data_IF_926791450107
#
_entry.id   IF_926791450107
#
_cell.length_a   1.000
_cell.length_b   1.000
_cell.length_c   1.000
_cell.angle_alpha   90.00
_cell.angle_beta   90.00
_cell.angle_gamma   90.00
#
_symmetry.space_group_name_H-M   'P 1'
#
loop_
_entity.id
_entity.type
_entity.pdbx_description
1 polymer ?
#
# COMPACT_ATOMS: atom_id res chain seq x y z
N UNK A 1 18.71 -24.70 -11.00
CA UNK A 1 18.31 -25.45 -9.98
C UNK A 1 16.89 -25.47 -9.69
N UNK A 2 16.25 -26.57 -8.59
CA UNK A 2 14.64 -26.68 -8.50
C UNK A 2 14.42 -26.28 -7.81
N UNK A 3 14.72 -26.62 -6.09
CA UNK A 3 14.47 -26.11 -4.85
C UNK A 3 15.86 -25.88 -4.26
N UNK A 4 14.91 -24.67 -3.65
CA UNK A 4 16.32 -23.94 -2.75
C UNK A 4 15.23 -23.71 -1.24
N UNK A 5 16.23 -24.04 -0.41
CA UNK A 5 15.61 -24.04 1.59
C UNK A 5 16.69 -23.21 2.15
N UNK A 6 16.23 -22.17 2.55
CA UNK A 6 16.71 -21.02 3.07
C UNK A 6 15.85 -20.50 4.60
N UNK A 7 15.48 -21.69 5.28
CA UNK A 7 14.52 -21.38 6.08
C UNK A 7 15.64 -21.57 7.39
N UNK A 8 16.78 -22.22 7.84
CA UNK A 8 17.78 -21.87 8.26
C UNK A 8 18.54 -20.29 8.29
N UNK A 9 18.81 -19.74 7.14
CA UNK A 9 19.46 -19.07 6.89
C UNK A 9 18.61 -17.49 7.23
N UNK A 10 18.57 -17.55 8.87
CA UNK A 10 17.95 -16.23 9.88
C UNK A 10 18.91 -15.12 10.07
N UNK A 11 19.71 -14.98 9.33
CA UNK A 11 20.37 -13.85 9.23
C UNK A 11 20.68 -13.16 7.65
N UNK A 12 20.39 -14.25 6.95
CA UNK A 12 20.36 -14.01 5.45
C UNK A 12 19.61 -12.02 5.61
N UNK A 13 21.22 -11.46 5.04
CA UNK A 13 20.41 -10.25 4.49
C UNK A 13 19.81 -9.93 2.70
N UNK A 14 20.74 -10.51 2.12
CA UNK A 14 20.54 -10.74 0.73
C UNK A 14 20.42 -12.10 -0.01
N UNK A 15 19.50 -12.42 -0.86
CA UNK A 15 19.08 -13.46 -1.87
C UNK A 15 18.90 -12.96 -3.19
N UNK A 16 20.12 -14.05 -3.78
CA UNK A 16 19.75 -13.68 -5.38
C UNK A 16 19.75 -15.31 -5.73
N UNK A 17 18.81 -15.55 -6.10
CA UNK A 17 18.44 -16.87 -7.23
C UNK A 17 18.06 -17.06 -8.28
N UNK A 18 18.17 -15.92 -8.96
CA UNK A 18 17.75 -15.52 -10.45
C UNK A 18 18.38 -16.68 -11.21
N UNK A 19 17.71 -16.76 -12.68
CA UNK A 19 18.09 -17.94 -13.82
C UNK A 19 17.72 -19.35 -13.09
N UNK A 20 16.88 -19.76 -12.69
CA UNK A 20 16.73 -20.99 -12.12
C UNK A 20 15.18 -21.48 -12.50
N UNK A 21 14.51 -22.67 -11.78
CA UNK A 21 14.05 -23.22 -12.30
C UNK A 21 13.34 -23.76 -10.94
N UNK A 22 13.20 -22.55 -10.00
CA UNK A 22 12.08 -22.82 -8.85
C UNK A 22 10.95 -22.38 -9.46
N UNK A 23 10.09 -23.36 -8.69
CA UNK A 23 8.24 -23.50 -8.67
C UNK A 23 7.57 -22.77 -7.26
N UNK A 24 8.53 -22.77 -6.63
CA UNK A 24 8.29 -21.83 -4.90
C UNK A 24 10.06 -21.62 -4.49
N UNK A 25 9.64 -20.59 -3.67
CA UNK A 25 10.42 -19.92 -2.72
C UNK A 25 9.78 -19.67 -1.33
N UNK A 26 10.47 -19.99 -0.15
CA UNK A 26 9.97 -19.77 1.15
C UNK A 26 10.97 -18.39 1.81
N UNK A 27 10.85 -17.69 2.16
CA UNK A 27 11.44 -16.34 2.85
C UNK A 27 11.04 -15.48 3.80
N UNK A 28 9.63 -16.85 4.62
CA UNK A 28 9.00 -15.81 5.66
C UNK A 28 10.07 -16.15 7.22
N UNK A 29 10.77 -16.98 7.07
CA UNK A 29 12.33 -16.93 8.53
C UNK A 29 13.26 -16.08 8.38
N UNK A 30 13.61 -15.49 6.75
CA UNK A 30 14.52 -14.49 6.70
C UNK A 30 14.31 -12.81 6.92
N UNK A 31 13.25 -12.65 8.03
CA UNK A 31 13.17 -11.09 8.68
C UNK A 31 14.57 -10.25 8.35
N UNK A 32 15.85 -11.06 8.23
CA UNK A 32 16.79 -9.95 8.56
C UNK A 32 17.19 -9.61 6.67
N UNK A 33 16.58 -9.94 5.75
CA UNK A 33 16.19 -9.35 4.47
C UNK A 33 15.88 -8.23 4.35
N UNK A 34 17.34 -7.35 4.43
CA UNK A 34 17.07 -5.80 3.40
C UNK A 34 18.37 -5.01 2.88
N UNK A 35 18.70 -5.94 1.85
CA UNK A 35 19.29 -5.24 1.28
C UNK A 35 18.39 -5.65 -0.17
N UNK A 36 18.06 -7.07 -0.47
CA UNK A 36 17.14 -7.55 -1.32
C UNK A 36 16.95 -8.78 -1.80
N UNK A 37 15.89 -8.94 -2.21
CA UNK A 37 15.57 -10.06 -3.00
C UNK A 37 15.84 -10.19 -4.49
N UNK A 38 16.64 -10.90 -4.44
CA UNK A 38 15.95 -11.14 -6.55
C UNK A 38 15.84 -13.29 -7.01
N UNK A 39 14.50 -13.03 -7.69
CA UNK A 39 14.22 -14.65 -8.13
C UNK A 39 13.67 -14.17 -9.15
N UNK A 40 14.28 -13.59 -9.91
CA UNK A 40 14.24 -12.97 -11.65
C UNK A 40 14.29 -15.05 -12.48
N UNK A 41 13.19 -14.87 -13.25
CA UNK A 41 13.86 -15.81 -14.51
C UNK A 41 13.79 -17.59 -13.53
N UNK A 42 12.50 -17.98 -13.17
CA UNK A 42 12.13 -18.62 -11.78
C UNK A 42 10.71 -19.60 -13.21
N UNK A 43 10.00 -20.11 -12.29
CA UNK A 43 8.51 -21.09 -12.76
C UNK A 43 7.59 -20.60 -11.07
N UNK A 44 7.98 -19.22 -10.59
CA UNK A 44 7.09 -19.35 -9.19
C UNK A 44 5.86 -19.06 -9.42
N UNK A 45 4.72 -19.33 -9.11
CA UNK A 45 3.62 -18.92 -8.77
C UNK A 45 2.93 -18.54 -8.06
N UNK A 46 3.37 -18.01 -7.08
CA UNK A 46 3.36 -17.00 -6.19
C UNK A 46 4.80 -16.60 -5.12
N UNK A 47 4.16 -15.51 -4.79
CA UNK A 47 5.29 -14.69 -3.85
C UNK A 47 4.97 -14.03 -2.53
N UNK A 48 5.89 -14.10 -1.62
CA UNK A 48 5.16 -13.45 -0.09
C UNK A 48 6.08 -12.84 0.55
N UNK A 49 6.49 -11.89 0.37
CA UNK A 49 7.26 -11.15 1.11
C UNK A 49 6.78 -10.26 2.16
N UNK A 50 5.58 -10.63 3.06
CA UNK A 50 4.94 -9.59 4.13
C UNK A 50 5.85 -9.87 5.14
N UNK A 51 6.89 -10.60 5.61
CA UNK A 51 7.58 -10.74 6.85
C UNK A 51 8.92 -10.51 6.93
N UNK A 52 9.49 -9.85 5.42
CA UNK A 52 10.53 -9.48 5.11
C UNK A 52 10.40 -7.51 5.46
N UNK A 53 10.05 -7.35 6.47
CA UNK A 53 10.10 -5.63 6.77
C UNK A 53 10.42 -4.95 6.72
N UNK A 54 11.72 -5.05 6.60
CA UNK A 54 13.00 -4.16 6.20
C UNK A 54 13.78 -4.47 4.74
N UNK A 55 13.06 -4.89 3.44
CA UNK A 55 13.63 -5.42 3.07
C UNK A 55 13.09 -4.53 1.56
N UNK A 56 14.25 -4.01 1.33
CA UNK A 56 14.89 -2.79 0.35
C UNK A 56 14.03 -3.00 -1.18
N UNK A 57 14.44 -3.74 -1.94
CA UNK A 57 13.71 -4.32 -2.94
C UNK A 57 13.30 -5.83 -3.45
N UNK A 58 12.25 -6.19 -4.13
CA UNK A 58 12.13 -7.40 -4.77
C UNK A 58 11.91 -7.43 -6.52
N UNK A 59 12.86 -8.32 -6.92
CA UNK A 59 13.00 -8.66 -8.07
C UNK A 59 12.78 -9.68 -8.44
N UNK A 60 11.01 -10.02 -9.08
CA UNK A 60 10.74 -11.25 -9.36
C UNK A 60 9.93 -11.34 -10.68
N UNK A 61 10.49 -10.83 -12.19
CA UNK A 61 10.37 -10.68 -13.11
C UNK A 61 10.27 -11.88 -13.91
N UNK A 62 9.62 -12.03 -14.79
CA UNK A 62 9.99 -13.49 -15.85
C UNK A 62 9.66 -14.69 -14.98
N UNK A 63 8.39 -14.78 -14.06
CA UNK A 63 7.81 -15.40 -13.82
C UNK A 63 6.44 -16.04 -14.19
N UNK A 64 5.84 -16.96 -13.42
CA UNK A 64 4.29 -17.27 -13.59
C UNK A 64 3.65 -16.68 -12.24
N UNK A 65 4.14 -15.58 -11.66
CA UNK A 65 3.09 -15.03 -10.65
C UNK A 65 1.95 -14.58 -10.46
N UNK A 66 0.71 -15.26 -9.92
CA UNK A 66 -0.68 -14.99 -9.78
C UNK A 66 -0.86 -14.14 -8.90
N UNK A 67 0.13 -14.49 -7.63
CA UNK A 67 0.08 -13.34 -6.35
C UNK A 67 1.18 -12.87 -6.35
N UNK A 68 1.15 -11.55 -5.60
CA UNK A 68 2.34 -10.32 -4.74
C UNK A 68 2.37 -10.42 -4.05
N UNK A 69 2.15 -11.16 -2.58
CA UNK A 69 1.84 -9.77 -1.51
C UNK A 69 3.28 -9.24 -0.70
N UNK A 70 3.17 -7.96 -0.80
CA UNK A 70 4.47 -7.35 -0.36
C UNK A 70 3.85 -6.30 1.23
N UNK A 71 2.36 -6.75 1.20
CA UNK A 71 1.72 -6.06 2.54
C UNK A 71 2.66 -6.11 3.80
N UNK A 72 3.00 -5.21 4.25
CA UNK A 72 4.25 -5.43 5.66
C UNK A 72 5.18 -4.92 5.42
N UNK A 73 5.93 -5.50 4.06
CA UNK A 73 7.29 -4.87 3.72
C UNK A 73 7.43 -3.31 3.89
N UNK A 74 7.49 -2.27 4.84
CA UNK A 74 7.24 -1.24 4.86
C UNK A 74 8.55 -0.60 4.54
N UNK A 75 9.48 -1.11 4.22
CA UNK A 75 10.99 -0.13 3.74
C UNK A 75 10.90 -0.41 2.28
N UNK A 76 10.09 -1.30 1.61
CA UNK A 76 10.01 -1.81 0.39
C UNK A 76 10.17 -0.79 -0.73
N UNK A 77 11.26 -0.34 -1.83
CA UNK A 77 11.23 0.67 -2.43
C UNK A 77 11.09 0.57 -3.78
N UNK A 78 11.90 -0.91 -4.06
CA UNK A 78 11.14 -1.09 -5.77
C UNK A 78 10.88 -2.27 -5.84
N UNK A 79 9.86 -2.48 -6.76
CA UNK A 79 9.00 -3.77 -6.72
C UNK A 79 9.42 -4.04 -8.61
N UNK A 80 10.14 -5.06 -8.76
CA UNK A 80 10.13 -5.22 -10.51
C UNK A 80 9.77 -6.89 -10.52
N UNK A 81 8.32 -6.84 -10.59
CA UNK A 81 7.31 -7.75 -11.00
C UNK A 81 6.99 -7.57 -12.25
N UNK A 82 7.34 -7.07 -13.49
CA UNK A 82 6.99 -7.08 -14.87
C UNK A 82 6.76 -9.06 -15.57
N UNK A 83 5.81 -8.98 -16.80
CA UNK A 83 6.49 -10.23 -17.16
C UNK A 83 6.11 -11.73 -16.28
N UNK A 84 4.75 -11.56 -16.04
CA UNK A 84 3.87 -12.39 -14.93
C UNK A 84 2.12 -12.21 -15.44
N UNK A 85 1.30 -13.13 -14.40
CA UNK A 85 0.26 -13.15 -14.69
C UNK A 85 -0.41 -13.07 -13.60
N UNK A 86 -0.30 -11.78 -12.95
CA UNK A 86 -0.87 -10.79 -11.62
C UNK A 86 -1.93 -10.04 -12.54
N UNK A 87 -3.13 -10.72 -11.95
CA UNK A 87 -4.50 -10.06 -12.17
C UNK A 87 -5.01 -8.47 -10.97
N UNK A 88 -4.43 -8.66 -10.09
CA UNK A 88 -4.14 -7.63 -8.65
C UNK A 88 -2.95 -7.43 -8.23
N UNK A 89 -2.78 -6.41 -7.87
CA UNK A 89 -1.51 -5.79 -7.36
C UNK A 89 -1.43 -5.03 -6.49
N UNK A 90 -1.79 -5.23 -4.76
CA UNK A 90 -1.88 -4.40 -3.77
C UNK A 90 -0.95 -4.22 -3.08
N UNK A 91 -0.21 -2.45 -3.28
CA UNK A 91 1.24 -2.19 -2.54
C UNK A 91 0.73 -1.52 -1.16
N UNK A 92 -0.15 -1.14 -1.18
CA UNK A 92 -0.69 -0.26 -0.07
C UNK A 92 -0.18 -0.71 1.56
N UNK A 93 0.41 -1.37 1.08
CA UNK A 93 1.39 -2.09 2.58
C UNK A 93 2.85 -2.01 2.69
N UNK A 94 3.34 -1.02 1.59
CA UNK A 94 4.76 -0.80 1.14
C UNK A 94 4.64 0.66 0.76
N UNK A 95 4.27 1.73 1.98
CA UNK A 95 3.78 3.31 1.89
C UNK A 95 5.26 3.83 1.24
N UNK A 96 6.46 3.36 1.32
CA UNK A 96 8.26 3.76 0.76
C UNK A 96 8.54 3.62 -0.98
N UNK A 97 7.71 2.99 -1.25
CA UNK A 97 7.83 2.48 -2.37
C UNK A 97 7.58 3.76 -3.59
N UNK A 98 9.43 3.39 -4.53
CA UNK A 98 9.46 4.60 -4.95
C UNK A 98 9.46 4.64 -6.48
N UNK A 99 9.68 3.03 -7.39
CA UNK A 99 9.55 2.16 -8.43
C UNK A 99 8.52 0.88 -8.47
N UNK A 100 7.62 1.16 -8.94
CA UNK A 100 7.06 -0.29 -9.81
C UNK A 100 6.97 -0.30 -11.08
N UNK A 101 7.83 -1.08 -11.56
CA UNK A 101 7.60 -1.97 -12.72
C UNK A 101 6.84 -3.34 -12.76
N UNK A 102 5.23 -3.41 -13.12
CA UNK A 102 4.04 -4.78 -13.52
C UNK A 102 3.51 -4.75 -15.03
N UNK A 103 4.87 -4.44 -15.76
CA UNK A 103 4.69 -4.20 -17.33
C UNK A 103 4.39 -5.69 -17.32
N UNK A 104 3.36 -5.67 -18.72
CA UNK A 104 2.97 -7.53 -18.73
C UNK A 104 2.53 -8.16 -17.92
N UNK A 105 1.62 -7.99 -17.53
CA UNK A 105 0.45 -8.60 -16.62
C UNK A 105 -0.99 -8.22 -16.91
N UNK A 106 -1.50 -8.76 -15.93
CA UNK A 106 -3.45 -8.92 -16.16
C UNK A 106 -3.99 -8.17 -15.16
N UNK A 107 -3.26 -6.78 -14.80
CA UNK A 107 -4.29 -5.88 -14.16
C UNK A 107 -5.30 -5.35 -14.85
N UNK A 108 -6.29 -5.16 -13.78
CA UNK A 108 -7.88 -3.85 -14.25
C UNK A 108 -8.19 -3.20 -13.35
N UNK A 109 -7.44 -3.02 -12.28
CA UNK A 109 -7.10 -1.68 -11.96
C UNK A 109 -5.75 -1.73 -11.27
N UNK A 110 -4.88 -0.70 -10.82
CA UNK A 110 -4.29 -0.54 -9.99
C UNK A 110 -4.26 1.25 -8.93
N UNK A 111 -4.03 1.03 -8.09
CA UNK A 111 -3.88 1.88 -7.28
C UNK A 111 -2.50 2.13 -6.14
N UNK A 112 -2.17 3.41 -6.69
CA UNK A 112 -1.01 3.99 -5.39
C UNK A 112 -1.33 5.21 -4.89
N UNK A 113 -2.40 5.52 -4.45
CA UNK A 113 -2.87 6.47 -3.79
C UNK A 113 -2.04 6.65 -2.23
N UNK A 114 -1.71 5.27 -2.07
CA UNK A 114 -1.06 5.50 -0.67
C UNK A 114 0.97 5.46 -0.96
N UNK A 115 0.89 5.31 -1.96
CA UNK A 115 2.50 5.18 -2.64
C UNK A 115 3.31 6.86 -2.97
N UNK A 116 3.34 7.57 -1.97
CA UNK A 116 3.62 8.90 -2.23
C UNK A 116 4.93 9.29 -2.53
N UNK A 117 6.01 8.46 -2.38
CA UNK A 117 7.25 8.36 -2.64
C UNK A 117 7.34 7.96 -3.45
N UNK A 118 6.19 7.33 -4.34
CA UNK A 118 6.30 6.58 -6.21
C UNK A 118 7.12 7.85 -7.08
N UNK A 119 7.87 7.69 -8.01
CA UNK A 119 9.03 8.76 -8.33
C UNK A 119 8.77 7.74 -10.06
N UNK A 120 8.47 6.62 -10.07
CA UNK A 120 8.72 5.84 -11.33
C UNK A 120 7.67 4.46 -11.15
N UNK A 121 7.05 4.57 -12.23
CA UNK A 121 5.94 3.95 -12.26
C UNK A 121 5.90 2.80 -14.01
N UNK A 122 5.88 2.03 -14.52
CA UNK A 122 5.86 1.34 -15.68
C UNK A 122 4.73 0.22 -15.52
N UNK A 123 3.29 0.45 -16.31
CA UNK A 123 2.62 -0.36 -15.95
C UNK A 123 1.79 -1.12 -17.46
N UNK A 124 2.77 -0.53 -18.73
CA UNK A 124 2.47 -0.83 -20.06
C UNK A 124 1.86 -2.15 -20.04
N UNK A 125 1.08 -2.69 -21.00
CA UNK A 125 0.74 -3.97 -21.19
C UNK A 125 -0.27 -4.88 -20.22
N UNK A 126 -1.25 -3.90 -19.78
CA UNK A 126 -1.98 -4.56 -18.93
C UNK A 126 -3.42 -4.41 -19.14
N UNK A 127 -4.43 -4.55 -18.33
CA UNK A 127 -5.90 -5.26 -18.69
C UNK A 127 -6.45 -3.53 -18.30
N UNK A 128 -5.42 -2.68 -17.52
CA UNK A 128 -6.07 -1.36 -16.91
C UNK A 128 -7.21 -0.91 -17.25
N UNK A 129 -8.66 -0.74 -16.41
CA UNK A 129 -9.54 0.26 -16.43
C UNK A 129 -9.63 1.69 -15.56
N UNK A 130 -8.32 1.33 -14.77
CA UNK A 130 -8.67 2.69 -13.56
C UNK A 130 -7.13 2.55 -13.15
N UNK A 131 -6.43 3.55 -13.29
CA UNK A 131 -5.13 3.64 -12.47
C UNK A 131 -5.25 5.38 -11.55
N UNK A 132 -5.46 5.04 -10.43
CA UNK A 132 -5.16 5.67 -9.61
C UNK A 132 -3.28 6.16 -8.83
N UNK A 133 -3.01 7.08 -9.15
CA UNK A 133 -2.25 8.11 -9.14
C UNK A 133 -1.67 9.15 -8.21
N UNK A 134 -2.95 9.39 -7.65
CA UNK A 134 -3.82 10.71 -6.78
C UNK A 134 -2.62 10.24 -5.51
N UNK A 135 -1.28 10.81 -5.63
CA UNK A 135 -0.68 10.59 -4.49
C UNK A 135 -0.05 11.59 -4.08
N UNK A 136 0.19 12.96 -4.47
CA UNK A 136 0.58 14.23 -3.50
C UNK A 136 1.58 14.71 -4.27
N UNK A 137 2.50 13.83 -5.00
CA UNK A 137 3.45 13.93 -5.82
C UNK A 137 3.79 14.72 -6.96
N UNK A 138 2.54 14.85 -7.54
CA UNK A 138 2.14 16.04 -8.26
C UNK A 138 2.69 17.28 -8.01
N UNK A 139 3.61 17.93 -7.14
CA UNK A 139 4.02 19.36 -7.14
C UNK A 139 5.66 19.51 -7.87
N UNK A 140 6.34 18.11 -8.22
CA UNK A 140 7.54 19.06 -8.73
C UNK A 140 7.53 18.28 -10.44
N UNK A 141 7.25 18.25 -11.58
CA UNK A 141 7.50 16.95 -12.73
C UNK A 141 9.26 17.08 -12.85
N UNK A 142 9.38 17.78 -12.05
CA UNK A 142 11.57 17.65 -11.99
C UNK A 142 11.74 15.63 -11.49
N UNK A 143 10.73 15.68 -10.44
CA UNK A 143 10.87 14.01 -9.47
C UNK A 143 10.04 12.63 -10.13
N UNK A 144 9.12 13.31 -10.65
CA UNK A 144 8.29 12.10 -11.19
C UNK A 144 8.53 11.37 -12.76
N UNK A 145 8.84 10.43 -12.89
CA UNK A 145 9.18 10.03 -14.41
C UNK A 145 8.38 9.02 -14.27
N UNK A 146 6.83 8.93 -14.99
CA UNK A 146 6.07 8.33 -15.33
C UNK A 146 6.70 7.80 -17.14
N UNK A 147 7.27 6.82 -16.96
CA UNK A 147 8.27 6.25 -18.36
C UNK A 147 7.09 5.59 -19.27
N UNK A 148 6.54 5.12 -18.64
CA UNK A 148 4.77 4.25 -19.90
C UNK A 148 4.00 3.65 -18.92
N UNK A 149 2.89 3.95 -19.70
CA UNK A 149 1.53 2.92 -18.92
C UNK A 149 0.80 2.48 -20.30
N UNK A 150 1.23 2.85 -21.72
CA UNK A 150 0.47 2.33 -23.02
C UNK A 150 0.42 1.15 -22.69
N UNK A 151 -0.63 0.46 -24.29
CA UNK A 151 -0.98 -0.73 -24.18
C UNK A 151 -1.74 -1.29 -22.90
N UNK A 152 -2.57 -0.47 -22.37
CA UNK A 152 -3.89 -0.57 -21.48
C UNK A 152 -5.59 0.08 -22.37
N UNK A 153 -5.84 -0.96 -23.45
CA UNK A 153 -6.84 -0.31 -24.10
C UNK A 153 -8.16 0.13 -23.74
N UNK A 154 -8.22 -0.55 -22.09
CA UNK A 154 -9.34 -0.24 -21.93
C UNK A 154 -9.30 0.80 -20.57
N UNK A 155 -8.17 1.59 -20.41
CA UNK A 155 -7.97 2.12 -19.71
C UNK A 155 -8.48 3.43 -20.19
N UNK A 156 -9.45 4.16 -19.36
CA UNK A 156 -10.48 5.28 -19.65
C UNK A 156 -10.56 5.94 -18.25
N UNK A 157 -9.87 5.90 -17.08
CA UNK A 157 -9.83 6.72 -16.07
C UNK A 157 -8.47 6.98 -15.16
N UNK A 158 -7.90 7.87 -15.33
CA UNK A 158 -6.59 8.16 -15.01
C UNK A 158 -6.58 9.22 -13.00
N UNK A 159 -7.05 8.69 -12.14
CA UNK A 159 -7.32 9.60 -10.92
C UNK A 159 -5.83 10.64 -10.61
N UNK A 160 -5.91 11.46 -10.48
CA UNK A 160 -4.29 12.21 -9.97
C UNK A 160 -5.05 13.61 -9.03
N UNK A 161 -4.42 14.24 -8.77
CA UNK A 161 -4.26 15.42 -7.81
C UNK A 161 -4.66 16.58 -8.54
N UNK A 162 -4.46 16.77 -10.02
CA UNK A 162 -4.16 18.21 -10.47
C UNK A 162 -4.43 17.79 -12.13
N UNK A 163 -5.90 17.49 -12.78
CA UNK A 163 -5.78 16.88 -14.00
C UNK A 163 -5.06 18.07 -14.82
N UNK A 164 -4.73 19.62 -14.57
CA UNK A 164 -4.28 20.59 -15.41
C UNK A 164 -2.49 20.30 -15.45
N UNK A 165 -2.04 19.86 -14.45
CA UNK A 165 -0.54 19.59 -14.07
C UNK A 165 -0.53 18.38 -14.68
N UNK A 166 -1.42 17.14 -14.79
CA UNK A 166 -1.23 15.71 -15.25
C UNK A 166 -1.43 16.19 -16.89
N UNK A 167 -2.20 16.75 -17.34
CA UNK A 167 -2.15 17.02 -19.02
C UNK A 167 -0.98 17.50 -19.39
N UNK A 168 -0.59 18.90 -18.64
CA UNK A 168 0.89 19.44 -18.88
C UNK A 168 1.84 18.30 -18.66
N UNK A 169 2.09 17.43 -17.66
CA UNK A 169 3.31 16.76 -17.72
C UNK A 169 3.50 15.62 -18.82
N UNK A 170 2.19 15.08 -19.07
CA UNK A 170 1.83 13.46 -19.33
C UNK A 170 0.84 13.68 -20.85
N UNK A 171 0.31 14.58 -21.04
CA UNK A 171 -0.96 14.82 -22.06
C UNK A 171 -0.64 15.06 -22.98
N UNK A 172 0.95 15.13 -23.60
CA UNK A 172 1.73 14.72 -24.82
C UNK A 172 1.46 13.31 -25.89
N UNK A 173 1.05 12.65 -25.36
CA UNK A 173 -0.26 11.65 -25.29
C UNK A 173 0.89 10.49 -26.19
N UNK A 174 2.29 10.28 -25.01
CA UNK A 174 3.05 8.94 -25.53
C UNK A 174 3.32 8.32 -24.23
N UNK A 175 2.60 8.88 -23.19
CA UNK A 175 3.04 8.06 -21.72
C UNK A 175 1.43 7.26 -21.36
N UNK A 176 0.19 7.11 -22.16
CA UNK A 176 -1.02 6.31 -21.81
C UNK A 176 -1.47 6.19 -23.17
N UNK A 177 -2.84 5.25 -23.11
CA UNK A 177 -3.22 4.93 -24.52
C UNK A 177 -4.18 6.41 -24.87
N UNK A 178 -4.74 6.92 -26.03
CA UNK A 178 -5.24 7.46 -26.16
C UNK A 178 -6.85 7.68 -25.62
N UNK A 179 -7.38 6.39 -25.46
CA UNK A 179 -8.53 6.18 -24.73
C UNK A 179 -8.20 7.01 -22.89
N UNK A 180 -7.03 6.82 -22.59
CA UNK A 180 -7.24 7.12 -21.01
C UNK A 180 -7.31 8.93 -21.15
N UNK A 181 -7.78 9.27 -19.94
CA UNK A 181 -8.27 10.77 -19.42
C UNK A 181 -7.64 10.90 -17.86
N UNK A 182 -7.59 12.01 -17.29
CA UNK A 182 -6.98 12.73 -16.44
C UNK A 182 -8.11 13.12 -15.75
N UNK A 183 -8.85 12.27 -14.94
CA UNK A 183 -9.59 12.77 -13.91
C UNK A 183 -9.46 13.00 -12.32
N UNK A 184 -9.89 13.54 -12.01
CA UNK A 184 -9.82 14.18 -10.58
C UNK A 184 -11.01 13.55 -9.22
N UNK A 185 -11.34 12.26 -9.60
CA UNK A 185 -12.37 11.51 -9.07
C UNK A 185 -13.07 10.17 -10.17
N UNK A 186 -12.50 8.91 -9.98
CA UNK A 186 -12.88 8.24 -11.45
C UNK A 186 -14.77 7.17 -10.69
N UNK A 187 -14.48 7.72 -9.85
CA UNK A 187 -16.39 7.29 -9.11
C UNK A 187 -16.01 5.44 -8.59
N UNK A 188 -14.79 5.56 -8.03
CA UNK A 188 -14.66 4.54 -7.37
C UNK A 188 -14.17 2.94 -8.37
N UNK A 189 -13.84 3.43 -9.43
CA UNK A 189 -13.26 2.33 -10.07
C UNK A 189 -11.84 1.75 -9.73
N UNK A 190 -10.95 2.10 -9.50
CA UNK A 190 -9.82 1.90 -9.40
C UNK A 190 -9.52 1.25 -8.25
N UNK A 191 -9.93 1.22 -6.92
CA UNK A 191 -10.02 0.57 -5.63
C UNK A 191 -10.63 -0.88 -6.25
N UNK A 192 -9.89 -2.42 -6.27
CA UNK A 192 -10.38 -3.11 -6.33
C UNK A 192 -10.38 -3.83 -4.92
N UNK A 193 -11.40 -3.66 -5.12
CA UNK A 193 -12.66 -3.95 -4.04
C UNK A 193 -12.73 -5.25 -4.35
N UNK A 194 -12.03 -6.11 -4.21
CA UNK A 194 -12.60 -7.73 -4.03
C UNK A 194 -13.75 -8.08 -3.06
N UNK A 195 -15.08 -8.03 -3.64
CA UNK A 195 -16.54 -8.31 -2.85
C UNK A 195 -15.72 -8.10 -1.47
N UNK A 196 -15.92 -7.19 -0.59
CA UNK A 196 -14.97 -7.35 0.87
C UNK A 196 -15.15 -5.98 1.80
N UNK A 197 -16.45 -5.73 1.66
CA UNK A 197 -16.50 -4.31 2.55
C UNK A 197 -15.33 -3.04 1.86
N UNK A 198 -16.49 -2.33 1.77
CA UNK A 198 -15.81 -0.82 1.54
C UNK A 198 -15.06 -0.05 2.96
N UNK A 199 -13.78 -0.30 3.01
CA UNK A 199 -13.03 0.23 3.54
C UNK A 199 -12.73 1.91 2.80
N UNK A 200 -13.28 2.69 2.82
CA UNK A 200 -13.12 4.04 2.83
C UNK A 200 -12.18 4.17 4.13
N UNK A 201 -10.62 3.94 4.09
CA UNK A 201 -9.52 4.68 5.10
C UNK A 201 -10.23 5.87 5.54
N UNK A 202 -10.71 5.95 6.74
CA UNK A 202 -10.94 7.30 7.44
C UNK A 202 -10.00 6.62 8.31
N UNK A 203 -8.64 7.46 8.71
CA UNK A 203 -7.99 6.97 9.87
C UNK A 203 -8.02 8.44 10.85
N UNK A 204 -8.06 7.48 12.13
CA UNK A 204 -8.00 7.97 13.63
C UNK A 204 -6.60 8.57 13.92
N UNK A 205 -6.23 9.70 14.03
CA UNK A 205 -4.66 10.15 13.89
C UNK A 205 -5.33 10.38 15.87
N UNK A 206 -4.18 9.69 16.33
CA UNK A 206 -3.65 9.48 17.77
C UNK A 206 -2.23 10.38 18.20
N UNK A 207 -2.00 11.04 18.90
CA UNK A 207 -0.82 11.52 19.36
C UNK A 207 -0.73 12.21 20.55
N UNK A 208 0.28 12.36 21.67
CA UNK A 208 1.07 11.10 21.37
C UNK A 208 0.57 9.85 21.67
N UNK A 209 1.02 8.62 21.11
CA UNK A 209 0.71 7.29 21.48
C UNK A 209 2.40 7.05 21.55
N UNK A 210 2.97 6.17 22.76
CA UNK A 210 2.14 6.26 24.16
C UNK A 210 1.59 7.85 24.73
N UNK A 211 0.69 8.02 25.60
CA UNK A 211 0.66 9.09 25.83
C UNK A 211 0.84 9.00 27.75
N UNK A 212 1.30 10.21 28.22
CA UNK A 212 1.25 10.58 29.56
C UNK A 212 0.50 11.28 30.13
N UNK A 213 -0.30 12.71 29.72
CA UNK A 213 -1.23 12.97 30.40
C UNK A 213 -2.48 13.30 29.53
N UNK A 214 -1.88 13.81 27.82
CA UNK A 214 -2.79 14.26 27.38
C UNK A 214 -3.33 13.70 25.93
N UNK A 215 -3.95 13.31 25.25
CA UNK A 215 -4.37 12.17 23.98
C UNK A 215 -4.81 13.00 23.21
N UNK A 216 -4.58 13.55 21.97
CA UNK A 216 -4.97 14.64 20.90
C UNK A 216 -5.63 12.78 20.07
N UNK A 217 -6.76 13.51 19.63
CA UNK A 217 -7.92 12.53 18.76
C UNK A 217 -7.98 13.63 17.64
N UNK A 218 -7.91 12.71 16.44
CA UNK A 218 -8.46 13.46 15.34
C UNK A 218 -9.37 12.92 14.68
N UNK A 219 -10.32 13.20 14.00
CA UNK A 219 -11.10 12.51 13.08
C UNK A 219 -11.77 13.54 11.59
N UNK A 220 -11.83 13.01 10.61
CA UNK A 220 -11.92 13.91 9.34
C UNK A 220 -13.56 13.88 9.35
N UNK A 221 -14.11 13.50 10.19
CA UNK A 221 -15.78 13.30 10.34
C UNK A 221 -16.50 13.06 11.84
N UNK A 222 -17.76 13.94 12.21
CA UNK A 222 -18.51 13.74 13.32
C UNK A 222 -18.54 12.83 13.90
N UNK A 223 -17.71 11.65 14.44
CA UNK A 223 -17.71 10.50 15.63
C UNK A 223 -17.76 10.39 16.90
N UNK A 224 -18.71 9.46 17.14
CA UNK A 224 -18.96 9.14 19.22
C UNK A 224 -17.52 8.55 19.09
N UNK A 225 -16.73 8.86 20.22
CA UNK A 225 -15.72 8.09 20.95
C UNK A 225 -15.98 7.05 21.87
N UNK A 226 -15.46 6.12 22.29
CA UNK A 226 -15.58 5.31 23.12
C UNK A 226 -14.32 4.78 23.57
N UNK A 227 -13.72 4.84 25.31
CA UNK A 227 -12.50 4.64 25.34
C UNK A 227 -12.80 3.29 26.54
N UNK A 228 -12.47 2.25 26.05
CA UNK A 228 -12.03 1.09 26.83
C UNK A 228 -11.03 0.23 27.74
N UNK A 229 -11.41 -0.05 28.79
CA UNK A 229 -9.66 -0.94 29.38
C UNK A 229 -9.85 -2.27 28.90
N UNK A 230 -8.65 -3.19 28.94
CA UNK A 230 -8.94 -4.48 29.27
C UNK A 230 -9.69 -4.89 29.03
N UNK A 231 -10.52 -4.94 30.26
CA UNK A 231 -11.59 -5.81 31.10
C UNK A 231 -13.04 -5.62 30.12
N UNK A 232 -13.41 -4.69 29.04
CA UNK A 232 -14.30 -4.25 28.01
C UNK A 232 -15.19 -3.11 29.03
N UNK A 233 -14.68 -2.49 30.20
CA UNK A 233 -15.71 -1.71 30.85
C UNK A 233 -15.59 -0.29 29.94
N UNK A 234 -16.51 0.75 29.77
CA UNK A 234 -16.70 1.93 28.76
C UNK A 234 -15.84 2.74 30.32
N UNK A 235 -14.72 3.87 29.79
CA UNK A 235 -14.65 4.70 30.47
C UNK A 235 -14.61 6.30 29.79
N UNK A 236 -15.11 6.21 28.61
CA UNK A 236 -15.49 7.80 27.88
C UNK A 236 -16.42 6.91 26.70
N UNK A 237 -17.30 8.22 26.46
CA UNK A 237 -18.28 8.11 25.73
C UNK A 237 -18.40 9.77 25.32
N UNK A 238 -18.21 10.34 24.42
CA UNK A 238 -17.76 11.49 23.86
C UNK A 238 -17.77 11.80 22.08
N UNK A 239 -19.35 12.78 21.88
CA UNK A 239 -19.62 13.20 20.30
C UNK A 239 -18.02 14.35 19.94
N UNK A 240 -17.84 13.96 19.01
CA UNK A 240 -16.53 14.76 18.24
C UNK A 240 -16.58 15.46 17.03
N UNK A 241 -16.75 16.59 16.32
CA UNK A 241 -16.71 16.79 15.15
C UNK A 241 -15.05 16.90 14.46
N UNK A 242 -13.74 16.98 15.08
CA UNK A 242 -12.62 16.74 14.44
C UNK A 242 -11.68 16.78 15.30
N UNK A 243 -11.27 17.64 16.08
CA UNK A 243 -10.24 17.24 17.09
C UNK A 243 -10.88 17.50 18.63
N UNK A 244 -9.94 16.56 19.37
CA UNK A 244 -10.52 16.18 21.10
C UNK A 244 -9.50 16.21 21.32
N UNK A 245 -8.89 16.56 22.55
CA UNK A 245 -7.89 16.57 23.84
C UNK A 245 -8.29 15.61 25.10
N UNK A 246 -8.19 14.62 25.08
CA UNK A 246 -8.77 13.96 26.07
C UNK A 246 -7.35 13.99 26.94
N UNK A 247 -8.05 14.35 28.74
CA UNK A 247 -7.36 14.28 29.73
C UNK A 247 -6.58 12.47 30.13
N UNK A 248 -5.98 12.33 29.95
CA UNK A 248 -5.53 10.80 30.30
C UNK A 248 -4.75 10.61 31.70
N UNK A 249 -4.39 11.20 32.38
CA UNK A 249 -3.86 11.81 33.89
C UNK A 249 -4.83 10.59 35.11
N UNK A 250 -5.71 10.22 35.24
CA UNK A 250 -6.84 9.62 36.05
C UNK A 250 -6.42 8.07 35.58
N UNK A 251 -5.56 8.20 34.36
CA UNK A 251 -6.02 6.34 33.83
C UNK A 251 -4.43 5.45 34.26
N UNK A 252 -4.81 4.27 35.22
CA UNK A 252 -3.75 3.63 35.08
C UNK A 252 -2.56 2.87 33.87
N UNK A 253 -1.52 2.81 34.46
CA UNK A 253 -0.43 2.47 33.72
C UNK A 253 -1.41 1.15 32.73
N UNK A 254 -1.01 1.54 30.82
CA UNK A 254 -1.82 -0.04 30.84
C UNK A 254 -2.12 0.39 29.26
N UNK A 255 -2.83 -0.50 29.06
CA UNK A 255 -3.81 -0.75 27.22
C UNK A 255 -5.14 0.16 27.31
N UNK A 256 -5.58 0.72 26.69
CA UNK A 256 -7.09 0.99 26.29
C UNK A 256 -7.17 1.04 24.66
N UNK A 257 -8.08 0.82 25.12
CA UNK A 257 -9.17 0.32 23.30
C UNK A 257 -9.90 1.81 22.92
N UNK A 258 -9.73 2.82 22.30
CA UNK A 258 -10.63 3.81 21.94
C UNK A 258 -11.31 3.04 20.26
N UNK A 259 -12.66 3.34 20.32
CA UNK A 259 -13.25 3.10 19.81
C UNK A 259 -13.56 4.72 18.97
N UNK A 260 -13.71 4.59 17.51
CA UNK A 260 -14.78 5.88 16.96
C UNK A 260 -15.92 5.28 16.51
N UNK A 261 -17.35 5.72 16.03
CA UNK A 261 -18.16 5.69 15.56
C UNK A 261 -18.66 6.79 14.44
N UNK A 262 -18.62 6.54 13.28
CA UNK A 262 -19.43 8.05 12.56
C UNK A 262 -20.75 7.59 12.20
N UNK A 263 -21.49 8.68 12.05
CA UNK A 263 -22.71 8.99 11.45
C UNK A 263 -23.55 7.79 10.75
N UNK A 264 -22.45 7.07 9.83
CA UNK A 264 -22.87 6.28 9.07
C UNK A 264 -22.69 4.54 9.55
N UNK A 265 -22.51 4.61 11.20
CA UNK A 265 -22.09 3.59 11.66
C UNK A 265 -21.08 2.89 11.85
N UNK A 266 -20.05 3.44 10.93
CA UNK A 266 -18.37 2.32 10.54
C UNK A 266 -18.24 2.78 12.05
N UNK A 267 -17.04 1.89 12.29
CA UNK A 267 -16.11 1.66 14.14
C UNK A 267 -14.80 1.80 13.47
N UNK A 268 -14.28 2.50 13.92
CA UNK A 268 -12.99 2.81 13.98
C UNK A 268 -12.52 2.27 15.01
N UNK A 269 -10.94 1.72 15.40
CA UNK A 269 -10.24 0.95 17.04
C UNK A 269 -8.95 1.60 17.15
N UNK A 270 -8.60 2.14 17.80
CA UNK A 270 -7.28 2.43 18.01
C UNK A 270 -6.35 1.83 19.15
N UNK A 271 -5.22 1.51 19.53
CA UNK A 271 -5.07 1.04 20.82
C UNK A 271 -4.04 2.33 20.88
N UNK A 272 -4.03 2.62 22.45
CA UNK A 272 -3.56 4.35 22.92
C UNK A 272 -2.71 3.16 24.41
N UNK A 273 -1.64 3.47 24.57
CA UNK A 273 -0.77 3.08 25.81
C UNK A 273 -0.28 4.42 26.53
N UNK A 274 -0.80 4.06 27.91
CA UNK A 274 -0.66 4.79 28.73
C UNK A 274 0.53 4.22 29.76
N UNK A 275 1.52 5.24 29.45
CA UNK A 275 2.92 5.09 30.89
C UNK A 275 2.53 6.25 31.77
#
# INVERSE_FOLDING_TARGET
MTSLDVSNNTALATLYCSDNLLTSLDVSNNTALYYGLDCADNLLTSLDVSNNTSLWYVECNNNQLTSLNVNGATDLRWVYCYDNQLTSLDVSGAPALGRLYCTNNQLTSLDLSQNIYLSELICQSNQLTCLNIKNTNLLDPAVWHLTSGIANPNLTCIEVDDVAIAITAWGSGIAFDSTASFINNCNNPCSSTTTGIPEHSLSLNLYPNPVASYLVIETEHPSTLNLYNTQGQLLLDQEISATYTLNTSGLSRGIYLLKATDEQGRVYSQKIIKE
#
